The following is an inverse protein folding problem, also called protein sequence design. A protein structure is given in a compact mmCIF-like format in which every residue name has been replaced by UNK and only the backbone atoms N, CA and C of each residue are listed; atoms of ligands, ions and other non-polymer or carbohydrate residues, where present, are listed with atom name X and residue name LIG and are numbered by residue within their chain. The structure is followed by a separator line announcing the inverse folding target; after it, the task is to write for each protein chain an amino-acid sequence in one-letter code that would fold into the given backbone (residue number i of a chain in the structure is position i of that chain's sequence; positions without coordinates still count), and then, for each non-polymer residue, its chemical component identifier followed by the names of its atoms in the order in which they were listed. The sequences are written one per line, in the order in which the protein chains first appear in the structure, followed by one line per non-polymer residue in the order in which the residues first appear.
data_IF_409694940386
#
_entry.id   IF_409694940386
#
_cell.length_a   1.000
_cell.length_b   1.000
_cell.length_c   1.000
_cell.angle_alpha   90.00
_cell.angle_beta   90.00
_cell.angle_gamma   90.00
#
_symmetry.space_group_name_H-M   'P 1'
#
loop_
_entity.id
_entity.type
_entity.pdbx_description
1 polymer ?
#
# COMPACT_ATOMS: atom_id res chain seq x y z
N UNK A 1 5.24 -61.65 -39.37
CA UNK A 1 5.93 -60.77 -39.74
C UNK A 1 6.82 -60.49 -41.36
N UNK A 2 6.75 -58.92 -41.76
CA UNK A 2 7.03 -59.05 -42.68
C UNK A 2 8.51 -59.85 -43.36
N UNK A 3 9.31 -59.85 -42.56
CA UNK A 3 10.92 -60.29 -42.32
C UNK A 3 10.18 -62.06 -42.21
N UNK A 4 9.33 -62.30 -41.77
CA UNK A 4 9.01 -64.44 -41.57
C UNK A 4 8.27 -64.46 -42.78
N UNK A 5 7.37 -63.67 -43.47
CA UNK A 5 6.42 -63.96 -45.00
C UNK A 5 7.92 -64.16 -45.87
N UNK A 6 8.88 -63.25 -46.02
CA UNK A 6 9.59 -62.83 -47.18
C UNK A 6 10.89 -64.27 -46.86
N UNK A 7 10.79 -64.32 -45.72
CA UNK A 7 11.47 -66.26 -45.52
C UNK A 7 10.91 -66.78 -46.35
N UNK A 8 9.52 -66.90 -46.24
CA UNK A 8 8.68 -68.41 -46.39
C UNK A 8 8.14 -68.14 -47.98
N UNK A 9 8.14 -67.10 -48.81
CA UNK A 9 8.54 -66.90 -50.13
C UNK A 9 9.61 -67.52 -51.00
N UNK A 10 11.26 -67.10 -50.36
CA UNK A 10 12.32 -67.87 -50.89
C UNK A 10 12.55 -69.00 -50.97
N UNK A 11 11.75 -69.70 -50.21
CA UNK A 11 11.67 -71.13 -49.79
C UNK A 11 10.00 -71.92 -50.60
N UNK A 12 9.92 -71.75 -51.90
CA UNK A 12 8.64 -72.03 -52.35
C UNK A 12 8.30 -73.55 -51.90
N UNK A 13 7.39 -73.89 -51.12
CA UNK A 13 6.91 -75.42 -51.07
C UNK A 13 5.31 -75.50 -52.03
N UNK A 14 5.13 -74.56 -52.46
CA UNK A 14 3.67 -74.33 -53.19
C UNK A 14 3.76 -74.47 -54.50
N UNK A 15 3.14 -75.12 -55.53
CA UNK A 15 2.38 -74.89 -56.93
C UNK A 15 1.29 -73.59 -57.10
N UNK A 16 1.78 -72.46 -58.03
CA UNK A 16 0.98 -71.84 -58.20
C UNK A 16 1.54 -70.67 -59.03
N UNK A 17 1.12 -69.57 -59.18
CA UNK A 17 1.86 -67.84 -59.74
C UNK A 17 3.22 -67.55 -58.54
N UNK A 18 4.13 -67.86 -58.33
CA UNK A 18 5.59 -67.55 -57.83
C UNK A 18 5.83 -66.11 -58.17
N UNK A 19 5.67 -65.55 -59.41
CA UNK A 19 5.90 -64.32 -59.82
C UNK A 19 5.24 -63.39 -59.76
N UNK A 20 4.17 -63.21 -59.59
CA UNK A 20 2.37 -62.85 -59.42
C UNK A 20 2.76 -62.56 -57.85
N UNK A 21 2.78 -63.79 -56.99
CA UNK A 21 3.13 -63.57 -55.50
C UNK A 21 4.63 -62.85 -54.99
N UNK A 22 5.10 -62.86 -55.34
CA UNK A 22 6.93 -62.09 -55.48
C UNK A 22 6.31 -60.89 -55.56
N UNK A 23 5.82 -60.35 -56.68
CA UNK A 23 5.36 -58.94 -57.27
C UNK A 23 4.51 -58.94 -56.11
N UNK A 24 3.61 -58.95 -55.67
CA UNK A 24 2.61 -58.45 -54.48
C UNK A 24 3.31 -58.07 -53.31
N UNK A 25 3.97 -59.26 -52.95
CA UNK A 25 4.95 -58.90 -51.64
C UNK A 25 5.69 -58.10 -52.06
N UNK A 26 6.25 -57.68 -53.00
CA UNK A 26 7.55 -56.18 -53.11
C UNK A 26 6.74 -55.01 -52.97
N UNK A 27 5.51 -55.13 -54.13
CA UNK A 27 4.40 -53.96 -53.50
C UNK A 27 3.99 -53.79 -52.45
N UNK A 28 3.50 -54.89 -51.62
CA UNK A 28 3.30 -54.63 -49.99
C UNK A 28 3.98 -54.19 -49.05
N UNK A 29 5.78 -54.51 -49.23
CA UNK A 29 7.07 -54.23 -48.79
C UNK A 29 7.00 -52.68 -48.93
N UNK A 30 7.11 -52.13 -50.41
CA UNK A 30 7.47 -50.85 -50.81
C UNK A 30 5.88 -49.77 -49.96
N UNK A 31 4.84 -50.59 -50.13
CA UNK A 31 3.56 -49.69 -49.42
C UNK A 31 3.85 -49.75 -47.94
N UNK A 32 4.19 -50.38 -47.46
CA UNK A 32 4.54 -50.24 -45.92
C UNK A 32 5.77 -50.27 -45.55
N UNK A 33 6.78 -49.78 -46.18
CA UNK A 33 8.29 -48.55 -46.09
C UNK A 33 7.65 -47.34 -46.69
N UNK A 34 6.92 -47.00 -47.16
CA UNK A 34 6.48 -45.51 -47.34
C UNK A 34 4.98 -45.29 -46.07
N UNK A 35 4.37 -46.07 -46.04
CA UNK A 35 3.14 -45.45 -45.03
C UNK A 35 3.91 -45.50 -43.42
N UNK A 36 5.04 -46.24 -43.12
CA UNK A 36 5.79 -45.87 -41.94
C UNK A 36 6.55 -44.95 -42.58
N UNK A 37 7.22 -44.33 -43.39
CA UNK A 37 8.11 -43.10 -43.53
C UNK A 37 6.93 -41.89 -43.68
N UNK A 38 5.82 -41.65 -44.18
CA UNK A 38 4.72 -41.38 -43.78
C UNK A 38 4.45 -41.03 -42.21
N UNK A 39 4.34 -41.72 -41.30
CA UNK A 39 4.19 -41.72 -39.48
C UNK A 39 5.30 -41.50 -39.13
N UNK A 40 6.39 -41.64 -39.85
CA UNK A 40 7.41 -41.01 -39.15
C UNK A 40 7.89 -39.30 -39.41
N UNK A 41 7.41 -38.88 -40.45
CA UNK A 41 7.44 -37.13 -41.03
C UNK A 41 6.30 -36.79 -40.23
N UNK A 42 5.73 -37.61 -39.70
CA UNK A 42 3.93 -37.11 -39.09
C UNK A 42 4.00 -36.77 -37.43
N UNK A 43 4.93 -37.61 -37.30
CA UNK A 43 5.43 -38.34 -35.74
C UNK A 43 6.59 -36.81 -35.14
N UNK A 44 7.23 -36.65 -36.40
CA UNK A 44 8.11 -35.85 -36.39
C UNK A 44 7.92 -34.47 -36.28
N UNK A 45 6.85 -33.98 -37.29
CA UNK A 45 6.39 -33.05 -37.73
C UNK A 45 5.41 -32.57 -36.30
N UNK A 46 4.32 -33.14 -35.71
CA UNK A 46 3.95 -33.27 -34.16
C UNK A 46 4.81 -32.74 -32.95
N UNK A 47 5.86 -33.54 -33.00
CA UNK A 47 6.61 -33.32 -32.03
C UNK A 47 7.60 -31.59 -32.15
N UNK A 48 7.46 -31.50 -33.55
CA UNK A 48 8.06 -29.85 -33.56
C UNK A 48 6.92 -28.87 -33.72
N UNK A 49 6.19 -29.28 -33.66
CA UNK A 49 4.79 -28.46 -32.79
C UNK A 49 4.71 -28.39 -31.46
N UNK A 50 4.42 -29.67 -31.10
CA UNK A 50 4.50 -29.44 -29.52
C UNK A 50 5.41 -28.48 -28.86
N UNK A 51 6.94 -28.92 -29.35
CA UNK A 51 8.35 -28.46 -28.72
C UNK A 51 7.75 -26.63 -29.08
N UNK A 52 7.16 -26.30 -29.90
CA UNK A 52 6.93 -24.68 -30.09
C UNK A 52 6.19 -24.46 -29.38
N UNK A 53 5.15 -24.98 -29.20
CA UNK A 53 3.97 -24.67 -28.38
C UNK A 53 4.20 -24.50 -27.13
N UNK A 54 4.75 -25.63 -26.12
CA UNK A 54 5.08 -25.59 -25.01
C UNK A 54 6.59 -24.04 -24.76
N UNK A 55 7.29 -24.31 -25.74
CA UNK A 55 8.21 -23.35 -25.42
C UNK A 55 7.25 -21.91 -25.08
N UNK A 56 6.32 -21.82 -26.15
CA UNK A 56 5.88 -20.14 -26.32
C UNK A 56 5.34 -19.90 -24.62
N UNK A 57 4.99 -21.20 -24.14
CA UNK A 57 4.31 -20.98 -22.57
C UNK A 57 5.16 -20.70 -21.64
N UNK A 58 6.05 -21.00 -21.87
CA UNK A 58 7.78 -20.91 -21.45
C UNK A 58 7.91 -19.19 -21.40
N UNK A 59 8.01 -19.03 -22.79
CA UNK A 59 8.50 -17.27 -23.10
C UNK A 59 7.68 -16.13 -22.54
N UNK A 60 5.81 -16.96 -22.40
CA UNK A 60 4.91 -15.83 -21.93
C UNK A 60 5.60 -15.78 -20.11
N UNK A 61 5.86 -17.12 -19.83
CA UNK A 61 6.36 -17.00 -18.19
C UNK A 61 7.64 -16.45 -17.97
N UNK A 62 8.56 -16.51 -18.82
CA UNK A 62 10.02 -15.76 -18.89
C UNK A 62 9.78 -13.89 -19.29
N UNK A 63 8.13 -13.69 -19.83
CA UNK A 63 7.90 -12.33 -20.07
C UNK A 63 7.52 -11.67 -19.31
N UNK A 64 6.75 -12.62 -18.41
CA UNK A 64 6.11 -12.40 -16.71
C UNK A 64 7.44 -12.02 -15.92
N UNK A 65 8.66 -12.93 -15.97
CA UNK A 65 9.55 -12.44 -15.05
C UNK A 65 10.15 -11.32 -15.39
N UNK A 66 10.62 -11.39 -16.66
CA UNK A 66 10.98 -10.12 -16.94
C UNK A 66 10.49 -8.69 -16.73
N UNK A 67 8.89 -8.35 -16.85
CA UNK A 67 8.20 -7.71 -16.76
C UNK A 67 8.28 -6.89 -15.16
N UNK A 68 8.53 -7.98 -14.13
CA UNK A 68 8.32 -7.07 -12.89
C UNK A 68 9.24 -6.21 -12.21
N UNK A 69 8.92 -4.70 -11.77
CA UNK A 69 9.08 -3.61 -11.07
C UNK A 69 8.33 -3.12 -10.05
N UNK A 70 8.08 -1.97 -9.59
CA UNK A 70 7.60 -1.12 -8.70
C UNK A 70 6.09 -0.81 -9.09
N UNK A 71 5.68 -0.94 -10.23
CA UNK A 71 4.26 -1.17 -10.97
C UNK A 71 3.62 -2.15 -11.15
N UNK A 72 4.04 -3.12 -10.51
CA UNK A 72 3.76 -4.94 -10.93
C UNK A 72 2.80 -5.20 -10.28
N UNK A 73 1.17 -5.30 -10.67
CA UNK A 73 -0.08 -5.81 -9.70
C UNK A 73 0.33 -7.33 -9.65
N UNK A 74 0.58 -7.50 -8.48
CA UNK A 74 0.90 -8.95 -7.88
C UNK A 74 0.08 -9.94 -8.45
N UNK A 75 -1.06 -9.43 -7.81
CA UNK A 75 -2.38 -10.74 -8.04
C UNK A 75 -2.18 -10.86 -9.09
N UNK A 76 -2.90 -10.15 -10.66
CA UNK A 76 -2.87 -10.02 -11.50
C UNK A 76 -1.49 -11.20 -12.27
N UNK A 77 -0.51 -10.66 -11.63
CA UNK A 77 0.75 -11.59 -12.59
C UNK A 77 0.39 -12.78 -11.65
N UNK A 78 0.09 -13.47 -10.16
CA UNK A 78 0.01 -14.80 -10.08
C UNK A 78 -0.95 -15.67 -10.70
N UNK A 79 -2.22 -14.45 -10.74
CA UNK A 79 -3.20 -15.29 -11.86
C UNK A 79 -2.77 -15.65 -12.84
N UNK A 80 -2.09 -14.87 -13.97
CA UNK A 80 -1.12 -15.28 -15.15
C UNK A 80 -0.21 -16.55 -15.20
N UNK A 81 0.82 -16.40 -13.87
CA UNK A 81 1.67 -17.27 -13.95
C UNK A 81 0.72 -18.73 -13.61
N UNK A 82 -0.66 -18.79 -12.79
CA UNK A 82 -1.19 -19.59 -12.61
C UNK A 82 -1.78 -20.61 -13.37
N UNK A 83 -2.37 -19.58 -14.41
CA UNK A 83 -3.01 -19.84 -15.72
C UNK A 83 -1.78 -20.65 -16.92
N UNK A 84 -0.44 -19.81 -17.02
CA UNK A 84 0.25 -20.50 -17.84
C UNK A 84 1.03 -21.84 -17.17
N UNK A 85 1.14 -22.49 -15.87
CA UNK A 85 1.11 -23.57 -15.23
C UNK A 85 -0.20 -24.73 -16.04
N UNK A 86 -0.95 -24.00 -15.75
CA UNK A 86 -2.57 -24.97 -15.92
C UNK A 86 -2.02 -25.42 -17.98
N UNK A 87 -1.83 -24.24 -18.28
CA UNK A 87 -1.29 -24.30 -19.92
C UNK A 87 -0.43 -24.91 -20.18
N UNK A 88 0.48 -25.55 -19.75
CA UNK A 88 1.76 -26.14 -19.27
C UNK A 88 1.36 -27.86 -19.13
N UNK A 89 0.56 -28.00 -18.14
CA UNK A 89 0.32 -29.41 -17.53
C UNK A 89 -1.27 -29.97 -18.61
N UNK A 90 -1.78 -28.82 -19.09
CA UNK A 90 -2.93 -29.31 -19.72
C UNK A 90 -2.08 -30.03 -21.50
N UNK A 91 -1.27 -29.18 -21.73
CA UNK A 91 -0.23 -29.53 -23.07
C UNK A 91 0.21 -30.76 -22.94
N UNK A 92 1.05 -30.89 -21.43
CA UNK A 92 1.81 -32.23 -21.39
C UNK A 92 0.68 -33.06 -21.10
N UNK A 93 -0.01 -33.42 -21.14
CA UNK A 93 -1.12 -34.18 -20.48
C UNK A 93 -1.51 -34.48 -22.34
N UNK A 94 -1.42 -33.73 -23.41
CA UNK A 94 -2.80 -34.06 -24.70
C UNK A 94 -1.99 -33.97 -25.59
N UNK A 95 -0.73 -33.68 -25.74
CA UNK A 95 0.12 -33.75 -26.35
C UNK A 95 1.35 -34.75 -26.64
N UNK A 96 1.73 -34.88 -27.82
CA UNK A 96 2.90 -35.88 -28.02
C UNK A 96 3.74 -35.75 -27.41
N UNK A 97 4.41 -36.93 -26.90
CA UNK A 97 5.95 -36.80 -25.74
C UNK A 97 6.76 -36.28 -26.52
N UNK A 98 7.37 -35.17 -25.88
CA UNK A 98 9.05 -34.40 -25.94
C UNK A 98 9.84 -35.63 -25.66
N UNK A 99 11.13 -35.22 -26.50
CA UNK A 99 12.55 -35.63 -25.65
C UNK A 99 12.38 -35.50 -23.87
N UNK A 100 13.58 -36.44 -23.31
CA UNK A 100 13.57 -35.92 -22.15
C UNK A 100 14.41 -34.80 -22.11
N UNK A 101 15.75 -34.56 -22.73
CA UNK A 101 16.30 -33.11 -23.17
C UNK A 101 15.17 -32.13 -22.96
N UNK A 102 14.90 -31.82 -24.11
CA UNK A 102 13.72 -30.65 -24.31
C UNK A 102 13.06 -30.38 -23.34
N UNK A 103 12.13 -31.43 -22.78
CA UNK A 103 11.11 -31.49 -21.40
C UNK A 103 12.18 -30.88 -20.11
N UNK A 104 12.98 -31.38 -19.90
CA UNK A 104 13.45 -31.20 -18.56
C UNK A 104 14.06 -29.57 -18.81
N UNK A 105 14.81 -29.02 -20.16
CA UNK A 105 15.16 -27.86 -20.63
C UNK A 105 13.97 -26.26 -20.49
N UNK A 106 12.75 -27.37 -21.12
CA UNK A 106 11.28 -26.38 -20.70
C UNK A 106 11.62 -26.19 -19.49
N UNK A 107 10.91 -27.32 -18.47
CA UNK A 107 10.93 -26.92 -16.99
C UNK A 107 11.50 -26.28 -16.39
N UNK A 108 12.90 -26.77 -16.71
CA UNK A 108 14.10 -25.61 -16.12
C UNK A 108 13.46 -24.12 -16.25
N UNK A 109 13.25 -23.81 -17.47
CA UNK A 109 13.29 -22.46 -17.38
C UNK A 109 12.04 -21.98 -16.99
N UNK A 110 10.68 -22.56 -17.37
CA UNK A 110 9.44 -21.79 -16.44
C UNK A 110 9.85 -22.33 -15.08
N UNK A 111 10.28 -23.32 -14.44
CA UNK A 111 10.65 -22.84 -12.86
C UNK A 111 11.16 -21.68 -12.61
N UNK A 112 12.35 -21.04 -13.23
CA UNK A 112 13.28 -20.18 -13.07
C UNK A 112 12.08 -19.43 -13.28
N UNK A 113 11.77 -19.16 -14.74
CA UNK A 113 10.54 -17.64 -14.10
C UNK A 113 10.00 -18.02 -12.72
N UNK A 114 9.54 -18.72 -12.54
CA UNK A 114 7.96 -18.78 -11.33
C UNK A 114 8.85 -18.85 -10.07
N UNK A 115 10.12 -18.75 -9.96
CA UNK A 115 10.87 -18.75 -8.89
C UNK A 115 11.32 -17.16 -8.68
N UNK A 116 11.94 -16.76 -9.73
CA UNK A 116 12.00 -15.28 -9.78
C UNK A 116 10.83 -14.28 -9.86
N UNK A 117 9.47 -14.78 -10.13
CA UNK A 117 8.47 -14.08 -9.82
C UNK A 117 7.94 -14.09 -8.10
N UNK A 118 8.17 -15.42 -7.67
CA UNK A 118 7.54 -15.56 -6.36
C UNK A 118 8.71 -14.96 -5.37
N UNK A 119 10.22 -14.85 -5.93
CA UNK A 119 11.19 -13.91 -5.07
C UNK A 119 10.92 -12.54 -4.76
N UNK A 120 10.76 -12.32 -5.93
CA UNK A 120 10.22 -10.51 -6.22
C UNK A 120 9.29 -10.64 -5.46
N UNK A 121 8.09 -11.20 -5.26
CA UNK A 121 7.16 -10.88 -4.78
C UNK A 121 6.93 -11.09 -3.19
N UNK A 122 7.93 -11.92 -2.90
CA UNK A 122 8.30 -11.85 -1.00
C UNK A 122 8.95 -10.79 -0.58
N UNK A 123 9.96 -9.90 -1.67
CA UNK A 123 10.90 -9.40 -1.53
C UNK A 123 9.80 -7.54 -1.45
N UNK A 124 9.62 -7.45 -2.21
CA UNK A 124 7.98 -6.55 -2.04
C UNK A 124 7.28 -6.71 -0.91
N UNK A 125 6.49 -7.68 -0.58
CA UNK A 125 5.84 -7.93 0.33
C UNK A 125 6.97 -7.62 1.45
N UNK A 126 7.76 -7.94 2.27
CA UNK A 126 8.94 -7.09 3.01
C UNK A 126 8.84 -6.24 2.73
N UNK A 127 9.75 -5.31 1.94
CA UNK A 127 9.48 -3.56 2.12
C UNK A 127 8.62 -3.27 2.83
N UNK A 128 6.95 -3.53 1.94
CA UNK A 128 6.00 -3.04 2.15
C UNK A 128 5.59 -3.35 3.98
N UNK A 129 6.29 -4.22 4.00
CA UNK A 129 6.32 -4.60 6.07
C UNK A 129 7.06 -3.92 6.29
N UNK A 130 8.25 -3.73 6.19
CA UNK A 130 9.06 -2.53 6.58
C UNK A 130 8.72 -1.15 6.65
N UNK A 131 7.97 -0.79 5.56
CA UNK A 131 7.46 0.63 5.37
C UNK A 131 6.62 0.96 6.57
N UNK A 132 5.37 -0.15 6.74
CA UNK A 132 4.72 -0.26 7.47
C UNK A 132 5.08 -0.01 9.05
N UNK A 133 5.63 -1.05 9.03
CA UNK A 133 6.08 -1.29 10.39
C UNK A 133 7.25 0.37 10.52
N UNK A 134 7.74 0.87 9.78
CA UNK A 134 8.83 2.34 10.04
C UNK A 134 7.73 3.34 10.17
N UNK A 135 6.64 3.81 9.30
CA UNK A 135 5.23 4.32 9.53
C UNK A 135 4.72 4.55 10.56
N UNK A 136 4.61 3.13 11.45
CA UNK A 136 3.87 2.85 13.13
C UNK A 136 4.73 3.38 13.64
N UNK A 137 5.72 3.08 13.78
CA UNK A 137 6.74 3.40 15.03
C UNK A 137 6.89 5.18 14.58
N UNK A 138 7.28 5.75 13.61
CA UNK A 138 7.36 6.79 13.50
C UNK A 138 5.72 7.75 14.06
N UNK A 139 5.23 7.15 13.64
CA UNK A 139 4.00 7.80 14.64
C UNK A 139 3.34 7.71 15.80
N UNK A 140 4.13 6.28 16.55
CA UNK A 140 3.94 6.55 17.71
C UNK A 140 5.14 7.03 18.29
N UNK A 141 6.11 7.24 17.91
CA UNK A 141 7.22 8.69 18.80
C UNK A 141 6.64 10.13 18.66
N UNK A 142 5.92 10.52 17.72
CA UNK A 142 5.22 11.40 17.46
C UNK A 142 4.16 11.51 18.43
N UNK A 143 3.32 10.64 18.92
CA UNK A 143 2.32 10.38 19.91
C UNK A 143 2.75 10.46 21.49
N UNK A 144 3.86 10.13 21.63
CA UNK A 144 4.61 10.17 22.67
C UNK A 144 5.06 11.42 22.90
N UNK A 145 5.32 12.37 21.98
CA UNK A 145 6.03 13.51 22.38
C UNK A 145 4.63 14.54 22.22
N UNK A 146 4.09 14.11 21.31
CA UNK A 146 2.24 15.31 21.96
C UNK A 146 1.71 14.69 23.43
N UNK A 147 1.58 13.75 23.65
CA UNK A 147 1.23 13.20 25.30
C UNK A 147 1.90 13.98 26.26
N UNK A 148 3.55 13.77 26.22
CA UNK A 148 4.49 14.68 26.99
C UNK A 148 3.92 16.30 27.19
N UNK A 149 3.30 17.07 25.86
CA UNK A 149 3.39 17.78 25.70
C UNK A 149 1.65 18.68 26.00
N UNK A 150 1.09 17.63 26.45
CA UNK A 150 -0.39 18.38 25.68
C UNK A 150 -1.04 19.34 27.46
N UNK A 151 -0.76 18.96 28.27
CA UNK A 151 -0.14 19.44 30.06
C UNK A 151 0.11 20.85 29.73
N UNK A 152 1.32 21.21 28.52
CA UNK A 152 1.64 22.81 28.54
C UNK A 152 0.99 23.76 28.92
N UNK A 153 0.94 24.63 29.35
CA UNK A 153 1.20 25.92 29.26
C UNK A 153 1.73 27.56 29.05
N UNK A 154 2.30 26.63 27.99
CA UNK A 154 3.48 27.68 27.05
C UNK A 154 2.69 27.64 26.06
N UNK A 155 1.29 28.43 25.62
CA UNK A 155 0.96 28.53 24.59
C UNK A 155 1.37 28.47 23.11
N UNK A 156 2.25 29.40 23.19
CA UNK A 156 2.65 29.55 21.65
C UNK A 156 3.88 28.57 21.20
N UNK A 157 4.93 28.42 22.65
CA UNK A 157 5.98 27.33 22.02
C UNK A 157 5.10 26.31 22.04
N UNK A 158 4.41 25.76 22.63
CA UNK A 158 3.69 24.16 22.29
C UNK A 158 3.02 24.42 21.29
N UNK A 159 2.06 25.66 20.61
CA UNK A 159 1.73 25.20 19.75
C UNK A 159 2.25 25.01 18.27
N UNK A 160 3.17 25.81 18.56
CA UNK A 160 4.69 25.30 17.35
C UNK A 160 5.45 23.95 16.91
N UNK A 161 5.06 23.42 17.99
CA UNK A 161 5.35 22.34 18.62
C UNK A 161 4.36 21.15 17.68
N UNK A 162 3.21 21.18 18.36
CA UNK A 162 2.41 20.76 17.78
C UNK A 162 1.94 20.81 15.82
N UNK A 163 2.40 22.03 15.57
CA UNK A 163 2.49 22.27 14.09
C UNK A 163 3.51 21.29 13.55
N UNK A 164 4.44 21.34 13.89
CA UNK A 164 6.17 20.35 14.17
C UNK A 164 5.35 18.69 14.00
N UNK A 165 4.71 18.43 14.75
CA UNK A 165 4.47 17.04 15.04
C UNK A 165 3.32 16.51 13.80
N UNK A 166 2.68 17.80 13.72
CA UNK A 166 1.73 17.52 12.66
C UNK A 166 2.29 17.33 11.47
N UNK A 167 3.78 17.86 11.09
CA UNK A 167 4.20 18.15 9.75
C UNK A 167 5.00 16.54 9.56
N UNK A 168 5.79 16.35 10.86
CA UNK A 168 6.30 15.08 10.23
C UNK A 168 5.39 13.84 10.78
N UNK A 169 3.67 14.13 10.98
CA UNK A 169 3.21 12.81 10.71
C UNK A 169 2.63 12.68 9.45
N UNK A 170 2.62 13.98 8.53
CA UNK A 170 1.98 14.20 7.07
C UNK A 170 3.56 13.31 6.43
N UNK A 171 4.79 13.00 6.29
CA UNK A 171 6.03 12.46 6.38
C UNK A 171 5.95 11.49 6.91
N UNK A 172 5.33 10.44 7.79
CA UNK A 172 5.90 9.46 8.08
C UNK A 172 5.28 8.24 7.47
N UNK A 173 4.54 8.48 6.69
CA UNK A 173 4.08 7.29 5.81
C UNK A 173 2.64 6.98 6.27
N UNK A 174 2.37 5.81 5.89
CA UNK A 174 1.05 4.30 5.71
C UNK A 174 1.64 3.40 6.66
N UNK A 175 0.80 2.77 7.95
CA UNK A 175 1.19 1.95 8.66
C UNK A 175 0.08 1.08 8.34
N UNK A 176 -1.25 1.11 7.44
CA UNK A 176 -1.74 0.33 7.01
C UNK A 176 -3.62 1.11 7.90
N UNK A 177 -4.60 1.02 7.14
CA UNK A 177 -5.47 1.33 7.68
C UNK A 177 -6.26 1.54 9.03
N UNK A 178 -6.27 0.19 9.44
CA UNK A 178 -6.93 0.36 10.93
C UNK A 178 -6.04 0.96 12.05
N UNK A 179 -4.53 0.62 11.62
CA UNK A 179 -3.26 0.89 12.68
C UNK A 179 -3.10 2.94 12.49
N UNK A 180 -3.26 3.32 11.26
CA UNK A 180 -3.10 4.81 11.10
C UNK A 180 -4.98 5.51 11.71
N UNK A 181 -5.64 4.68 11.73
CA UNK A 181 -7.26 5.22 12.27
C UNK A 181 -6.80 5.20 14.01
N UNK A 182 -6.38 4.56 14.22
CA UNK A 182 -5.86 3.93 15.76
C UNK A 182 -4.52 5.24 16.50
N UNK A 183 -3.78 5.19 16.00
CA UNK A 183 -2.39 6.31 15.54
C UNK A 183 -3.03 7.20 15.68
N UNK A 184 -4.09 7.77 14.65
CA UNK A 184 -4.54 8.96 14.19
C UNK A 184 -5.24 9.44 15.34
N UNK A 185 -6.23 8.59 16.22
CA UNK A 185 -7.30 9.07 17.48
C UNK A 185 -6.28 9.08 18.29
N UNK A 186 -5.26 8.90 18.99
CA UNK A 186 -4.13 9.11 20.00
C UNK A 186 -3.34 10.35 19.72
N UNK A 187 -3.39 10.33 18.67
CA UNK A 187 -2.35 12.30 18.51
C UNK A 187 -3.64 12.98 18.71
N UNK A 188 -5.20 12.60 17.71
CA UNK A 188 -5.65 14.14 17.97
C UNK A 188 -6.10 14.39 19.07
N UNK A 189 -6.58 13.31 20.02
CA UNK A 189 -7.08 13.34 21.72
C UNK A 189 -5.62 14.36 22.44
N UNK A 190 -4.67 14.03 22.24
CA UNK A 190 -3.36 15.07 22.64
C UNK A 190 -3.29 16.46 22.43
N UNK A 191 -3.52 16.42 20.76
CA UNK A 191 -3.95 17.68 21.03
C UNK A 191 -5.15 18.36 21.15
N UNK A 192 -6.22 17.86 20.99
CA UNK A 192 -7.53 18.27 21.39
C UNK A 192 -7.42 18.61 22.85
N UNK A 193 -6.79 18.12 23.51
CA UNK A 193 -6.20 18.57 24.83
C UNK A 193 -5.44 19.78 25.10
N UNK A 194 -4.69 19.52 24.28
CA UNK A 194 -3.50 21.19 24.47
C UNK A 194 -4.49 22.65 24.10
N UNK A 195 -5.55 22.58 22.85
CA UNK A 195 -5.94 23.26 22.02
C UNK A 195 -7.23 23.76 22.80
N UNK A 196 -7.81 22.16 23.35
CA UNK A 196 -9.21 23.19 24.39
C UNK A 196 -8.70 23.85 25.31
N UNK A 197 -7.64 23.41 26.12
CA UNK A 197 -6.95 24.00 27.59
C UNK A 197 -6.77 25.41 26.84
N UNK A 198 -5.86 25.41 25.94
CA UNK A 198 -5.54 26.56 25.47
C UNK A 198 -6.94 27.60 24.59
N UNK A 199 -7.84 27.45 24.75
CA UNK A 199 -9.30 27.94 24.23
C UNK A 199 -9.84 28.45 25.64
N UNK A 200 -10.07 27.53 26.62
CA UNK A 200 -10.53 27.95 27.70
C UNK A 200 -9.70 28.60 28.87
N UNK A 201 -8.11 29.01 28.16
CA UNK A 201 -7.74 30.00 29.09
C UNK A 201 -7.70 31.26 28.58
N UNK A 202 -7.75 31.57 27.20
CA UNK A 202 -8.08 32.51 26.35
C UNK A 202 -9.82 33.24 26.86
N UNK A 203 -10.65 32.25 26.59
CA UNK A 203 -11.67 32.66 27.08
C UNK A 203 -11.92 33.22 28.49
N UNK A 204 -11.48 32.55 29.61
CA UNK A 204 -11.10 32.94 30.97
C UNK A 204 -10.47 34.66 31.18
N UNK A 205 -9.10 34.72 30.15
CA UNK A 205 -8.90 35.92 30.17
C UNK A 205 -9.70 36.75 29.77
N UNK A 206 -10.67 36.80 28.04
CA UNK A 206 -11.75 37.47 27.90
C UNK A 206 -12.91 37.47 28.76
N UNK A 207 -13.05 36.74 29.57
CA UNK A 207 -14.35 37.14 30.39
C UNK A 207 -14.08 37.90 31.67
N UNK A 208 -12.67 38.05 31.95
CA UNK A 208 -12.03 38.92 33.36
C UNK A 208 -11.49 40.17 32.66
N UNK A 209 -10.97 40.38 31.41
CA UNK A 209 -11.48 41.69 31.15
C UNK A 209 -12.81 42.42 30.95
N UNK A 210 -13.75 41.26 30.82
CA UNK A 210 -15.09 42.00 30.23
C UNK A 210 -15.57 42.54 31.94
N UNK A 211 -15.37 41.51 32.68
CA UNK A 211 -15.70 41.82 34.62
C UNK A 211 -15.39 42.84 34.69
N UNK A 212 -13.94 43.37 34.68
CA UNK A 212 -12.61 44.63 34.64
C UNK A 212 -13.47 45.66 34.06
N UNK A 213 -14.07 45.64 32.96
CA UNK A 213 -14.16 46.63 32.11
C UNK A 213 -15.82 47.33 32.56
N UNK A 214 -16.78 46.71 33.39
CA UNK A 214 -17.92 46.67 34.07
C UNK A 214 -17.73 47.16 35.09
N UNK A 215 -16.87 46.99 35.81
CA UNK A 215 -16.22 47.21 37.19
C UNK A 215 -15.77 48.51 36.84
N UNK A 216 -14.88 48.78 36.14
CA UNK A 216 -14.60 50.82 35.81
C UNK A 216 -15.50 51.41 35.36
N UNK A 217 -16.14 50.89 34.15
CA UNK A 217 -17.71 51.74 34.39
C UNK A 217 -18.83 51.72 35.42
N UNK A 218 -18.16 51.44 36.49
CA UNK A 218 -19.49 51.07 37.61
C UNK A 218 -18.61 52.45 38.24
N UNK A 219 -17.12 52.33 38.54
CA UNK A 219 -16.74 53.70 39.01
C UNK A 219 -16.70 54.59 38.47
N UNK A 220 -16.83 54.55 37.26
CA UNK A 220 -16.77 55.78 36.33
C UNK A 220 -17.69 56.78 36.72
N UNK A 221 -19.00 55.77 36.48
CA UNK A 221 -20.30 56.54 37.27
C UNK A 221 -20.47 56.77 38.36
N UNK A 222 -20.10 56.09 39.34
CA UNK A 222 -19.73 56.60 41.12
C UNK A 222 -19.20 57.82 40.98
N UNK A 223 -17.98 58.10 40.30
CA UNK A 223 -16.77 59.31 40.34
C UNK A 223 -17.89 60.52 39.43
N UNK A 224 -18.48 60.19 38.01
CA UNK A 224 -19.31 61.05 37.71
C UNK A 224 -20.77 61.95 38.26
N UNK A 225 -21.17 61.10 39.42
CA UNK A 225 -22.14 61.71 40.51
C UNK A 225 -21.84 62.20 41.43
N UNK A 226 -20.72 62.33 41.43
CA UNK A 226 -19.93 63.44 42.72
C UNK A 226 -20.22 64.92 41.98
N UNK A 227 -20.17 64.78 40.35
CA UNK A 227 -20.01 66.35 40.40
C UNK A 227 -21.74 67.02 39.87
N UNK A 228 -21.77 68.23 39.99
CA UNK A 228 -20.87 69.25 40.38
C UNK A 228 -21.32 69.41 41.95
N UNK A 229 -20.14 70.16 42.43
CA UNK A 229 -20.29 70.24 43.96
C UNK A 229 -20.56 71.37 44.40
N UNK A 230 -21.50 71.09 45.44
CA UNK A 230 -22.39 72.46 45.75
C UNK A 230 -21.73 73.65 46.89
N UNK A 231 -20.80 73.14 47.39
CA UNK A 231 -19.95 73.85 48.78
C UNK A 231 -18.92 73.18 48.96
N UNK A 232 -17.98 73.68 50.11
CA UNK A 232 -16.62 73.39 50.90
C UNK A 232 -16.75 72.18 51.07
N UNK A 233 -17.73 71.78 52.36
CA UNK A 233 -17.81 70.31 52.77
C UNK A 233 -18.25 69.23 51.59
N UNK A 234 -19.08 69.22 50.57
CA UNK A 234 -19.23 68.87 49.77
C UNK A 234 -18.10 68.37 48.77
N UNK A 235 -17.08 69.58 48.07
CA UNK A 235 -16.01 69.21 47.98
C UNK A 235 -14.72 67.93 48.40
N UNK A 236 -14.42 68.81 49.98
CA UNK A 236 -14.52 67.77 51.11
C UNK A 236 -14.59 66.15 50.63
N UNK A 237 -15.82 65.87 50.96
CA UNK A 237 -16.21 64.76 50.76
C UNK A 237 -15.99 63.87 49.16
N UNK A 238 -16.15 64.76 48.49
CA UNK A 238 -15.81 64.31 46.80
C UNK A 238 -14.44 63.96 46.58
N UNK A 239 -13.50 64.66 46.87
CA UNK A 239 -12.16 64.19 47.15
C UNK A 239 -11.49 62.89 47.96
N UNK A 240 -12.56 62.96 49.18
CA UNK A 240 -11.95 61.75 50.06
C UNK A 240 -13.04 60.66 48.97
N UNK A 241 -14.29 60.61 48.48
CA UNK A 241 -14.61 59.57 47.57
C UNK A 241 -13.71 59.06 46.76
N UNK A 242 -13.44 60.44 45.65
CA UNK A 242 -12.88 59.87 44.41
C UNK A 242 -11.44 59.65 45.02
N UNK A 243 -10.44 59.26 45.86
CA UNK A 243 -9.51 58.65 46.51
C UNK A 243 -9.63 57.14 46.89
N UNK A 244 -11.07 57.25 47.34
CA UNK A 244 -11.50 55.54 47.51
C UNK A 244 -11.19 55.10 46.49
N UNK A 245 -12.26 55.52 45.12
CA UNK A 245 -12.65 55.60 43.11
C UNK A 245 -11.51 54.58 42.86
N UNK A 246 -10.68 55.66 43.07
CA UNK A 246 -8.89 55.82 42.43
C UNK A 246 -7.99 54.45 43.18
N UNK A 247 -8.40 54.51 44.30
CA UNK A 247 -7.69 53.21 44.74
C UNK A 247 -8.08 52.13 44.44
N UNK A 248 -9.96 51.59 44.40
CA UNK A 248 -10.48 50.48 43.71
C UNK A 248 -10.01 50.58 42.10
N UNK A 249 -10.26 51.28 41.28
CA UNK A 249 -9.46 51.38 40.35
C UNK A 249 -8.46 50.67 39.69
N UNK A 250 -7.04 51.00 40.62
CA UNK A 250 -6.05 50.78 40.43
C UNK A 250 -5.62 49.28 41.28
N UNK A 251 -6.75 48.93 41.73
CA UNK A 251 -7.11 47.54 42.07
C UNK A 251 -7.58 46.61 40.80
N UNK A 252 -8.06 47.04 40.10
CA UNK A 252 -8.96 46.35 39.00
C UNK A 252 -8.39 46.21 37.40
N UNK A 253 -8.10 44.82 37.20
CA UNK A 253 -6.97 44.49 36.05
C UNK A 253 -7.00 44.71 34.91
N UNK A 254 -6.47 44.13 33.95
CA UNK A 254 -6.65 44.58 32.45
C UNK A 254 -8.04 44.69 31.63
N UNK A 255 -8.70 45.41 30.83
CA UNK A 255 -9.71 45.45 30.26
C UNK A 255 -9.79 45.32 28.76
N UNK A 256 -10.47 45.27 27.92
CA UNK A 256 -10.32 44.82 26.45
C UNK A 256 -9.47 45.79 25.86
N UNK A 257 -8.60 45.66 24.69
CA UNK A 257 -7.82 46.72 24.31
C UNK A 257 -8.47 47.53 23.54
N UNK A 258 -9.48 47.35 23.45
CA UNK A 258 -10.76 48.23 22.24
C UNK A 258 -11.13 49.10 22.89
N UNK A 259 -11.31 48.76 24.43
CA UNK A 259 -11.64 49.59 25.17
C UNK A 259 -10.82 50.31 26.62
N UNK A 260 -9.50 50.54 26.22
CA UNK A 260 -8.68 50.96 26.81
C UNK A 260 -8.36 52.69 26.44
N UNK A 261 -9.25 53.30 25.48
CA UNK A 261 -9.20 54.66 25.69
C UNK A 261 -10.54 55.34 26.27
#
# INVERSE_FOLDING_TARGET
SIKTLSAEIEQPAVVGDIEALKSQFEALKEAGAAKKAELSEAHKAAVAKALAERTAIVEKAEALANSLGDNTNWRSTADKFRSLFQQWQDHQHNSVRLDKADADALWSRFSSARTTFNSARRKWAQGRDEERSNAKAAKEAIIAEAEEIKDSTAWVETSRKFNELMDRWKKAGRAGRRDDDALWARFRAAADTFFNARQADREQISSSEKENLAKKEELLTKAEALVPVKDEKAAKQARQALAAIQEEWDQIGYVPRDDMH
#
